data_IF_801494282828
#
_entry.id   IF_801494282828
#
_cell.length_a   1.000
_cell.length_b   1.000
_cell.length_c   1.000
_cell.angle_alpha   90.00
_cell.angle_beta   90.00
_cell.angle_gamma   90.00
#
_symmetry.space_group_name_H-M   'P 1'
#
loop_
_entity.id
_entity.type
_entity.pdbx_description
1 polymer ?
#
# COMPACT_ATOMS: atom_id res chain seq x y z
N UNK A 1 -13.51 14.93 20.55
CA UNK A 1 -13.24 13.44 20.05
C UNK A 1 -11.72 13.08 20.92
N UNK A 2 -11.88 11.91 21.06
CA UNK A 2 -10.80 11.38 21.69
C UNK A 2 -10.09 10.56 20.49
N UNK A 3 -8.71 10.91 20.34
CA UNK A 3 -8.11 9.91 18.86
C UNK A 3 -6.93 9.47 19.37
N UNK A 4 -7.46 8.24 19.47
CA UNK A 4 -6.11 6.91 19.58
C UNK A 4 -5.34 6.71 18.62
N UNK A 5 -3.84 6.94 18.57
CA UNK A 5 -2.76 6.62 17.98
C UNK A 5 -1.86 4.95 18.74
N UNK A 6 -1.98 4.04 18.24
CA UNK A 6 -1.41 2.86 18.98
C UNK A 6 -0.21 2.35 18.05
N UNK A 7 0.46 1.89 18.88
CA UNK A 7 1.65 1.29 18.47
C UNK A 7 1.40 -0.31 17.22
N UNK A 8 1.54 -0.32 16.35
CA UNK A 8 2.02 -1.11 15.02
C UNK A 8 2.12 -2.37 15.79
N UNK A 9 1.48 -3.64 15.22
CA UNK A 9 1.73 -4.96 16.25
C UNK A 9 2.30 -5.85 15.07
N UNK A 10 2.34 -5.81 13.75
CA UNK A 10 2.27 -6.47 12.88
C UNK A 10 3.74 -6.58 12.65
N UNK A 11 4.53 -7.72 12.32
CA UNK A 11 5.77 -8.20 11.84
C UNK A 11 6.21 -7.01 10.96
N UNK A 12 7.53 -6.57 11.03
CA UNK A 12 8.19 -5.63 10.47
C UNK A 12 7.19 -4.37 9.93
N UNK A 13 6.38 -3.75 10.64
CA UNK A 13 5.61 -2.57 10.62
C UNK A 13 6.45 -1.48 11.39
N UNK A 14 7.30 -0.52 10.66
CA UNK A 14 7.28 0.02 11.52
C UNK A 14 6.69 1.85 11.18
N UNK A 15 5.89 1.79 10.96
CA UNK A 15 4.83 3.28 10.39
C UNK A 15 4.21 3.11 11.99
N UNK A 16 3.72 4.79 11.91
CA UNK A 16 2.49 4.83 12.80
C UNK A 16 1.56 5.76 11.92
N UNK A 17 0.28 5.54 12.51
CA UNK A 17 -0.95 6.15 11.80
C UNK A 17 -0.58 8.29 11.29
N UNK A 18 -0.21 8.58 12.38
CA UNK A 18 0.08 10.07 12.48
C UNK A 18 1.25 10.48 12.65
N UNK A 19 1.79 12.04 12.07
CA UNK A 19 3.17 12.29 12.54
C UNK A 19 2.72 13.36 13.81
N UNK A 20 4.36 14.17 14.40
CA UNK A 20 3.69 15.03 15.53
C UNK A 20 3.11 15.96 14.99
N UNK A 21 3.34 16.16 13.27
CA UNK A 21 2.82 17.91 13.26
C UNK A 21 1.12 17.60 12.71
N UNK A 22 0.81 16.36 12.24
CA UNK A 22 -0.39 16.33 12.23
C UNK A 22 -1.32 15.90 13.52
N UNK A 23 -0.70 15.62 14.29
CA UNK A 23 -1.07 16.13 15.87
C UNK A 23 -1.22 17.35 16.42
N UNK A 24 -0.02 17.47 16.21
CA UNK A 24 -0.28 19.19 16.55
C UNK A 24 -1.65 20.01 15.32
N UNK A 25 -2.00 19.79 14.70
CA UNK A 25 -3.14 19.88 13.66
C UNK A 25 -4.63 19.61 14.44
N UNK A 26 -4.68 18.21 14.96
CA UNK A 26 -5.72 17.48 15.60
C UNK A 26 -6.03 18.03 16.50
N UNK A 27 -4.86 18.41 17.82
CA UNK A 27 -5.15 19.39 19.11
C UNK A 27 -5.49 20.72 18.60
N UNK A 28 -4.84 21.60 17.95
CA UNK A 28 -5.32 22.49 17.26
C UNK A 28 -6.90 23.09 17.13
N UNK A 29 -7.08 21.87 16.38
CA UNK A 29 -9.03 21.56 16.05
C UNK A 29 -9.45 21.06 17.65
N UNK A 30 -9.03 21.03 18.80
CA UNK A 30 -9.71 20.78 20.01
C UNK A 30 -9.93 19.31 20.39
N UNK A 31 -9.15 18.60 19.66
CA UNK A 31 -8.95 16.93 19.75
C UNK A 31 -7.99 16.90 20.87
N UNK A 32 -8.48 15.94 21.44
CA UNK A 32 -7.57 14.94 22.42
C UNK A 32 -6.79 14.00 21.61
N UNK A 33 -5.41 13.77 21.68
CA UNK A 33 -4.97 12.73 20.80
C UNK A 33 -4.03 12.00 21.71
N UNK A 34 -4.38 10.66 21.75
CA UNK A 34 -3.86 9.71 22.55
C UNK A 34 -2.35 9.10 21.81
N UNK A 35 -1.43 8.94 22.18
CA UNK A 35 -0.55 8.14 21.64
C UNK A 35 0.26 6.96 22.36
N UNK A 36 0.48 5.82 21.92
CA UNK A 36 1.02 4.95 22.61
C UNK A 36 2.60 4.88 22.55
N UNK A 37 2.71 4.73 23.84
CA UNK A 37 4.50 5.02 23.87
C UNK A 37 4.95 4.18 23.31
N UNK A 38 5.97 4.53 22.71
CA UNK A 38 7.04 4.45 21.27
C UNK A 38 6.45 3.92 20.20
N UNK A 39 5.50 4.50 19.69
CA UNK A 39 4.38 3.69 18.86
C UNK A 39 5.25 4.96 17.58
N UNK A 40 5.88 5.99 17.70
CA UNK A 40 6.90 6.80 16.30
C UNK A 40 8.30 6.10 16.64
N UNK A 41 8.70 5.38 17.28
CA UNK A 41 10.05 4.81 17.40
C UNK A 41 10.53 4.27 15.96
N UNK A 42 10.18 3.37 14.81
CA UNK A 42 10.08 2.93 13.83
C UNK A 42 10.38 3.96 12.96
N UNK A 43 9.68 5.01 12.95
CA UNK A 43 9.69 5.92 11.96
C UNK A 43 10.67 7.20 12.18
N UNK A 44 10.96 7.07 13.16
CA UNK A 44 12.22 8.46 13.76
C UNK A 44 11.65 9.27 14.42
N UNK A 45 10.83 9.11 14.91
CA UNK A 45 9.49 10.26 16.22
C UNK A 45 9.69 9.04 17.52
N UNK A 46 10.22 10.49 18.57
CA UNK A 46 10.01 10.24 19.60
C UNK A 46 8.79 10.36 20.12
N UNK A 47 8.19 9.67 21.66
CA UNK A 47 7.38 10.25 22.85
C UNK A 47 7.30 11.58 23.02
N UNK A 48 8.55 12.32 23.41
CA UNK A 48 9.17 13.37 23.09
C UNK A 48 8.10 14.71 22.00
N UNK A 49 8.90 13.95 20.78
CA UNK A 49 7.97 14.91 19.70
C UNK A 49 6.58 14.82 19.89
N UNK A 50 5.96 13.60 20.38
CA UNK A 50 4.58 14.23 20.07
C UNK A 50 3.75 14.81 21.20
N UNK A 51 4.45 14.78 22.60
CA UNK A 51 4.81 15.36 23.88
C UNK A 51 4.37 17.06 23.55
N UNK A 52 5.40 17.24 22.57
CA UNK A 52 5.40 19.11 22.56
C UNK A 52 4.52 19.16 21.36
N UNK A 53 4.22 18.39 20.34
CA UNK A 53 2.81 18.82 19.61
C UNK A 53 1.41 18.59 20.26
N UNK A 54 1.52 18.29 21.89
CA UNK A 54 0.20 18.38 22.29
C UNK A 54 -0.13 17.31 22.91
N UNK A 55 0.07 15.79 22.54
CA UNK A 55 -0.40 14.29 22.47
C UNK A 55 -0.07 13.84 23.88
N UNK A 56 -0.81 13.16 24.33
CA UNK A 56 -0.93 12.42 25.45
C UNK A 56 0.07 11.03 25.68
N UNK A 57 0.80 10.89 26.12
CA UNK A 57 1.16 9.16 25.84
C UNK A 57 1.02 8.83 26.82
N UNK A 58 0.67 6.95 26.39
CA UNK A 58 -0.20 6.35 26.88
C UNK A 58 0.50 5.25 27.08
N UNK A 59 0.75 4.40 28.59
CA UNK A 59 1.77 3.90 28.81
C UNK A 59 0.83 2.26 28.54
N UNK A 60 -0.12 2.03 28.68
CA UNK A 60 -1.13 0.85 28.52
C UNK A 60 -1.71 0.99 26.83
N UNK A 61 -1.73 0.24 26.16
CA UNK A 61 -2.78 -0.15 24.73
C UNK A 61 -4.04 -0.21 25.49
N UNK A 62 -4.50 -0.99 26.34
CA UNK A 62 -5.67 -1.28 26.77
C UNK A 62 -6.58 -0.20 27.34
N UNK A 63 -5.97 0.91 27.78
CA UNK A 63 -6.14 2.28 27.92
C UNK A 63 -6.39 3.45 27.58
N UNK A 64 -5.11 3.16 25.85
CA UNK A 64 -5.88 3.71 24.95
C UNK A 64 -6.88 3.38 24.19
N UNK A 65 -7.07 2.14 23.95
CA UNK A 65 -8.30 1.71 23.03
C UNK A 65 -9.74 2.06 24.46
N UNK A 66 -9.86 1.54 25.43
CA UNK A 66 -10.43 2.53 26.44
C UNK A 66 -11.09 3.88 25.78
N UNK A 67 -10.06 4.50 25.77
CA UNK A 67 -10.57 6.20 25.49
C UNK A 67 -10.94 6.55 24.63
N UNK A 68 -9.88 6.30 23.34
CA UNK A 68 -10.32 6.37 22.55
C UNK A 68 -11.97 6.52 21.35
N UNK A 69 -12.19 7.39 20.76
CA UNK A 69 -13.10 7.27 20.33
C UNK A 69 -13.09 7.44 18.30
N UNK A 70 -11.73 7.23 17.94
CA UNK A 70 -11.44 7.31 16.72
C UNK A 70 -9.90 6.54 17.19
N UNK A 71 -9.96 5.39 16.86
CA UNK A 71 -8.61 4.84 16.32
C UNK A 71 -8.10 4.58 14.81
N UNK A 72 -6.41 5.39 15.24
CA UNK A 72 -6.22 5.69 13.55
C UNK A 72 -5.15 5.00 13.14
N UNK A 73 -4.65 3.89 12.38
CA UNK A 73 -3.41 3.06 12.58
C UNK A 73 -3.09 2.55 10.67
N UNK A 74 -2.27 2.00 10.91
CA UNK A 74 -1.49 1.85 9.61
C UNK A 74 -2.31 1.10 8.68
N UNK A 75 -2.29 -0.44 9.77
CA UNK A 75 -2.39 -2.12 9.61
C UNK A 75 -3.92 -1.94 9.85
N UNK A 76 -4.47 -3.23 9.37
CA UNK A 76 -5.48 -3.90 9.80
C UNK A 76 -5.07 -3.89 11.44
N UNK A 77 -6.45 -4.54 12.70
CA UNK A 77 -6.04 -4.57 13.58
C UNK A 77 -5.77 -5.98 13.58
N UNK A 78 -4.84 -6.77 14.90
CA UNK A 78 -4.72 -7.86 15.14
C UNK A 78 -6.13 -8.41 16.20
N UNK A 79 -6.31 -9.89 16.00
CA UNK A 79 -7.37 -10.15 16.99
C UNK A 79 -7.37 -9.67 18.31
N UNK A 80 -6.55 -9.74 19.03
CA UNK A 80 -5.82 -9.27 20.07
C UNK A 80 -6.33 -7.40 19.98
N UNK A 81 -6.04 -6.92 19.59
CA UNK A 81 -6.09 -5.48 19.65
C UNK A 81 -8.05 -5.71 18.90
N UNK A 82 -8.77 -6.15 18.66
CA UNK A 82 -9.83 -6.48 18.17
C UNK A 82 -10.76 -6.82 19.34
N UNK A 83 -9.80 -7.27 20.67
CA UNK A 83 -10.69 -7.77 21.48
C UNK A 83 -10.60 -6.62 22.30
N UNK A 84 -9.55 -5.09 22.45
CA UNK A 84 -9.44 -4.22 23.19
C UNK A 84 -10.66 -3.14 22.43
N UNK A 85 -10.92 -2.80 21.38
CA UNK A 85 -12.09 -2.35 20.42
C UNK A 85 -13.21 -2.44 21.48
N UNK A 86 -13.84 -1.27 21.59
CA UNK A 86 -15.09 -0.98 22.05
C UNK A 86 -16.02 -1.04 21.45
N UNK A 87 -17.61 -1.36 21.35
CA UNK A 87 -18.37 -0.93 21.13
C UNK A 87 -18.44 0.20 19.90
N UNK A 88 -19.37 0.23 19.11
CA UNK A 88 -19.02 1.45 17.88
C UNK A 88 -18.16 2.11 17.87
N UNK A 89 -16.92 2.13 18.01
CA UNK A 89 -15.75 2.54 17.93
C UNK A 89 -15.20 2.64 16.19
N UNK A 90 -14.68 3.78 15.99
CA UNK A 90 -14.74 3.97 14.46
C UNK A 90 -12.81 3.67 14.73
N UNK A 91 -12.66 2.82 13.89
CA UNK A 91 -11.40 2.81 13.26
C UNK A 91 -10.82 3.02 11.36
N UNK A 92 -9.81 3.69 11.44
CA UNK A 92 -9.43 4.50 10.62
C UNK A 92 -8.03 3.96 10.24
N UNK A 93 -7.89 2.63 8.84
CA UNK A 93 -6.55 2.00 8.54
C UNK A 93 -7.04 1.34 7.24
N UNK A 94 -5.36 0.91 6.33
CA UNK A 94 -5.30 -0.02 6.21
C UNK A 94 -6.24 -1.72 6.49
N UNK A 95 -7.28 -1.96 5.89
CA UNK A 95 -8.31 -2.92 6.53
C UNK A 95 -7.93 -4.50 5.51
N UNK A 96 -7.66 -4.86 4.60
CA UNK A 96 -7.72 -5.97 3.91
C UNK A 96 -8.72 -6.61 4.18
N UNK A 97 -10.34 -6.37 4.60
CA UNK A 97 -10.89 -7.32 5.09
C UNK A 97 -11.56 -8.35 4.32
N UNK A 98 -11.40 -8.23 3.20
CA UNK A 98 -11.61 -9.49 1.96
C UNK A 98 -9.97 -10.76 2.14
N UNK A 99 -9.44 -10.39 2.77
CA UNK A 99 -8.51 -11.93 3.01
C UNK A 99 -8.14 -11.56 4.56
N UNK A 100 -8.97 -11.19 5.48
CA UNK A 100 -9.02 -10.92 6.82
C UNK A 100 -10.12 -11.31 7.68
N UNK A 101 -11.22 -12.97 7.07
CA UNK A 101 -12.10 -12.75 7.32
C UNK A 101 -12.76 -13.04 8.88
N UNK A 102 -11.77 -13.37 9.70
CA UNK A 102 -11.47 -13.61 11.38
C UNK A 102 -11.72 -12.14 12.02
N UNK A 103 -10.74 -11.18 11.48
CA UNK A 103 -10.88 -9.54 11.64
C UNK A 103 -11.94 -9.10 11.27
N UNK A 104 -12.71 -9.08 10.52
CA UNK A 104 -13.72 -8.65 9.74
C UNK A 104 -15.01 -8.82 10.75
N UNK A 105 -15.28 -10.08 10.92
CA UNK A 105 -16.34 -10.79 12.11
C UNK A 105 -16.42 -10.30 13.17
N UNK A 106 -14.61 -10.44 14.12
CA UNK A 106 -14.63 -9.81 15.43
C UNK A 106 -14.99 -8.14 15.14
N UNK A 107 -14.40 -7.32 14.27
CA UNK A 107 -14.80 -6.37 13.97
C UNK A 107 -16.55 -6.34 14.12
N UNK A 108 -17.55 -6.86 13.21
CA UNK A 108 -18.80 -6.79 13.25
C UNK A 108 -19.45 -6.88 14.64
N UNK A 109 -18.95 -8.14 15.10
CA UNK A 109 -19.40 -8.46 16.64
C UNK A 109 -19.31 -6.86 17.36
N UNK A 110 -18.71 -6.71 17.51
CA UNK A 110 -18.44 -5.39 18.32
C UNK A 110 -19.19 -3.92 17.55
N UNK A 111 -19.84 -3.73 16.20
CA UNK A 111 -20.39 -3.06 16.12
C UNK A 111 -19.13 -1.82 15.27
N UNK A 112 -17.96 -2.20 15.23
CA UNK A 112 -16.79 -0.92 14.42
C UNK A 112 -17.32 -0.33 13.32
N UNK A 113 -17.36 0.78 13.70
CA UNK A 113 -17.38 1.30 12.25
C UNK A 113 -15.65 1.78 11.76
N UNK A 114 -16.08 1.07 10.45
CA UNK A 114 -14.51 0.97 10.11
C UNK A 114 -14.47 1.48 8.51
N UNK A 115 -13.33 2.35 8.27
CA UNK A 115 -13.13 2.80 7.39
C UNK A 115 -11.32 2.60 6.91
N UNK A 116 -11.77 1.85 5.77
CA UNK A 116 -10.63 1.59 4.85
C UNK A 116 -9.96 2.82 3.72
N UNK A 117 -8.56 2.68 4.38
CA UNK A 117 -7.44 3.61 3.79
C UNK A 117 -7.75 2.95 1.98
N UNK A 118 -7.32 1.76 1.83
CA UNK A 118 -7.90 1.40 0.33
C UNK A 118 -9.26 1.63 -0.16
N UNK A 119 -9.81 1.79 0.17
CA UNK A 119 -11.24 1.70 -0.26
C UNK A 119 -12.10 3.45 -0.21
N UNK A 120 -11.56 4.28 0.36
CA UNK A 120 -11.34 5.65 -0.07
C UNK A 120 -11.26 6.01 -1.50
N UNK A 121 -12.02 6.37 -2.17
CA UNK A 121 -12.18 6.83 -3.64
C UNK A 121 -12.81 7.88 -3.75
N UNK A 122 -12.07 9.14 -4.57
CA UNK A 122 -12.26 10.47 -5.24
C UNK A 122 -13.15 9.88 -6.37
N UNK A 123 -13.91 11.09 -7.15
CA UNK A 123 -15.20 10.83 -7.91
C UNK A 123 -14.45 10.79 -9.44
N UNK A 124 -12.97 10.47 -8.95
CA UNK A 124 -12.20 10.58 -10.46
C UNK A 124 -12.01 9.28 -10.49
N UNK A 125 -12.44 8.00 -9.34
CA UNK A 125 -11.86 7.09 -9.38
C UNK A 125 -10.41 6.79 -8.87
N UNK A 126 -9.88 8.08 -8.36
CA UNK A 126 -8.78 7.95 -8.18
C UNK A 126 -8.51 7.24 -6.42
N UNK A 127 -7.44 6.30 -5.80
CA UNK A 127 -7.38 5.90 -4.56
C UNK A 127 -6.37 6.57 -3.76
N UNK A 128 -7.08 8.11 -3.32
CA UNK A 128 -6.09 8.97 -2.70
C UNK A 128 -5.13 8.82 -1.49
N UNK A 129 -5.76 7.53 -0.16
CA UNK A 129 -4.82 7.07 0.44
C UNK A 129 -4.08 5.85 0.03
N UNK A 130 -4.39 5.13 -0.92
CA UNK A 130 -3.56 4.12 -1.30
C UNK A 130 -2.12 4.79 -2.25
N UNK A 131 -2.82 5.89 -3.08
CA UNK A 131 -1.50 6.13 -3.89
C UNK A 131 -0.14 6.56 -3.18
N UNK A 132 -0.23 7.39 -2.02
CA UNK A 132 1.31 7.26 -1.41
C UNK A 132 2.44 6.47 -1.36
N UNK A 133 1.15 5.21 -0.40
CA UNK A 133 2.30 3.55 -0.51
C UNK A 133 2.16 3.25 -1.65
N UNK A 134 1.40 3.33 -3.14
CA UNK A 134 2.13 2.55 -4.51
C UNK A 134 2.98 3.61 -5.09
N UNK A 135 3.25 4.68 -4.83
CA UNK A 135 4.52 6.00 -5.35
C UNK A 135 5.70 4.97 -4.85
N UNK A 136 5.62 5.26 -3.10
CA UNK A 136 7.02 4.39 -3.01
C UNK A 136 7.33 3.16 -2.98
N UNK A 137 6.31 1.66 -3.05
CA UNK A 137 6.44 0.71 -3.61
C UNK A 137 7.19 0.79 -5.09
N UNK A 138 6.52 1.59 -6.03
CA UNK A 138 7.27 1.57 -7.23
C UNK A 138 8.31 2.14 -7.69
N UNK A 139 8.95 3.08 -6.39
CA UNK A 139 10.30 3.64 -5.80
C UNK A 139 11.43 2.45 -5.89
N UNK A 140 10.73 1.84 -4.62
CA UNK A 140 11.45 1.03 -3.78
C UNK A 140 11.87 -0.11 -5.06
N UNK A 141 10.83 -0.98 -5.83
CA UNK A 141 10.64 -2.21 -6.52
C UNK A 141 12.22 -1.80 -7.24
N UNK A 142 12.67 -0.72 -7.89
CA UNK A 142 13.98 -0.65 -8.74
C UNK A 142 14.98 -0.38 -7.92
N UNK A 143 15.14 0.26 -6.81
CA UNK A 143 16.41 -0.12 -5.85
C UNK A 143 16.42 -1.26 -5.63
N UNK A 144 15.75 -1.92 -4.92
CA UNK A 144 15.82 -3.35 -4.63
C UNK A 144 16.06 -4.31 -5.89
N UNK A 145 15.51 -4.18 -7.20
CA UNK A 145 15.63 -4.82 -8.24
C UNK A 145 17.38 -4.96 -8.71
N UNK A 146 17.72 -3.36 -8.22
CA UNK A 146 19.12 -3.26 -9.18
C UNK A 146 20.22 -3.65 -8.14
N UNK A 147 19.79 -3.86 -6.76
CA UNK A 147 20.63 -4.35 -5.72
C UNK A 147 20.05 -6.02 -5.75
N UNK A 148 19.80 -6.46 -6.44
CA UNK A 148 19.65 -7.78 -6.22
C UNK A 148 20.07 -8.54 -7.79
N UNK A 149 20.24 -7.20 -7.84
CA UNK A 149 21.35 -7.60 -9.89
C UNK A 149 22.46 -7.89 -9.43
N UNK A 150 22.81 -7.50 -8.51
CA UNK A 150 24.60 -7.85 -8.02
C UNK A 150 24.85 -9.44 -7.80
N UNK A 151 26.27 -9.33 -7.81
CA UNK A 151 26.44 -10.59 -7.96
C UNK A 151 26.61 -11.41 -6.61
N UNK A 152 26.79 -10.68 -5.51
CA UNK A 152 26.99 -11.19 -3.92
C UNK A 152 25.59 -11.27 -3.96
N UNK A 153 24.14 -11.19 -4.35
CA UNK A 153 22.65 -11.27 -3.95
C UNK A 153 22.03 -12.18 -4.74
N UNK A 154 23.39 -12.84 -5.67
CA UNK A 154 22.58 -13.64 -6.33
C UNK A 154 22.52 -13.68 -8.42
N UNK A 155 22.35 -12.23 -7.98
CA UNK A 155 22.20 -11.38 -9.64
C UNK A 155 23.00 -12.14 -10.80
N UNK A 156 23.12 -11.72 -11.92
CA UNK A 156 23.88 -12.03 -12.91
C UNK A 156 24.77 -10.83 -12.86
N UNK A 157 25.16 -9.48 -12.33
CA UNK A 157 26.33 -9.01 -12.23
C UNK A 157 26.22 -7.86 -13.08
N UNK A 158 24.69 -7.42 -13.28
CA UNK A 158 23.77 -6.44 -14.26
C UNK A 158 24.20 -4.70 -13.41
N UNK A 159 24.77 -4.22 -14.54
CA UNK A 159 24.61 -2.62 -13.56
C UNK A 159 23.45 -1.70 -14.33
N UNK A 160 22.13 -1.41 -13.90
CA UNK A 160 20.96 -0.74 -14.59
C UNK A 160 21.55 0.39 -15.45
N UNK A 161 22.61 1.38 -14.51
CA UNK A 161 23.23 2.40 -15.87
C UNK A 161 24.30 2.02 -17.02
N UNK A 162 24.58 0.83 -16.55
CA UNK A 162 25.52 0.23 -17.62
C UNK A 162 26.94 1.45 -17.51
N UNK A 163 27.83 1.41 -17.89
CA UNK A 163 29.44 1.99 -18.30
C UNK A 163 29.73 2.44 -19.32
N UNK A 164 30.48 3.00 -19.34
CA UNK A 164 31.63 3.26 -20.50
C UNK A 164 31.90 1.88 -21.18
N UNK A 165 31.31 1.46 -22.55
CA UNK A 165 31.83 0.51 -23.08
C UNK A 165 30.65 -0.68 -22.73
N UNK A 166 29.80 -0.71 -21.87
CA UNK A 166 28.74 -1.60 -21.29
C UNK A 166 27.73 -0.66 -21.48
N UNK A 167 26.73 -1.57 -22.39
CA UNK A 167 25.34 -1.31 -22.02
C UNK A 167 24.00 -1.16 -21.42
N UNK A 168 23.31 -0.33 -20.87
CA UNK A 168 22.76 0.01 -19.44
C UNK A 168 21.75 -1.57 -19.69
N UNK A 169 21.39 -1.78 -18.54
CA UNK A 169 20.44 -3.07 -18.08
C UNK A 169 18.74 -2.39 -18.42
N UNK A 170 18.27 -3.46 -18.58
CA UNK A 170 16.50 -3.46 -19.21
C UNK A 170 15.82 -3.61 -18.35
N UNK A 171 14.91 -2.49 -17.94
CA UNK A 171 13.84 -2.80 -16.80
C UNK A 171 12.52 -2.89 -17.87
N UNK A 172 11.81 -4.22 -17.62
CA UNK A 172 9.99 -3.86 -17.92
C UNK A 172 9.40 -4.09 -17.03
N UNK A 173 8.46 -3.06 -16.93
CA UNK A 173 7.51 -2.45 -16.07
C UNK A 173 6.37 -3.21 -16.56
N UNK A 174 5.54 -4.04 -15.57
CA UNK A 174 3.74 -4.65 -16.13
C UNK A 174 2.94 -3.84 -15.31
N UNK A 175 2.40 -3.06 -16.32
CA UNK A 175 1.56 -1.76 -15.55
C UNK A 175 1.97 -0.53 -15.54
N UNK A 176 1.28 0.33 -16.45
CA UNK A 176 1.25 1.48 -16.29
C UNK A 176 0.52 2.94 -15.30
N UNK A 177 0.01 2.25 -13.98
CA UNK A 177 -0.43 2.98 -13.09
C UNK A 177 0.27 3.53 -12.09
N UNK A 178 -0.08 4.01 -11.26
CA UNK A 178 0.78 4.91 -10.05
C UNK A 178 2.42 4.14 -9.44
N UNK A 179 2.23 2.87 -9.34
CA UNK A 179 3.51 1.87 -9.08
C UNK A 179 3.88 1.55 -10.35
N UNK A 180 3.69 1.35 -11.75
CA UNK A 180 4.59 1.72 -12.71
C UNK A 180 5.30 2.92 -12.92
N UNK A 181 4.41 4.30 -13.18
CA UNK A 181 5.17 5.25 -13.15
C UNK A 181 6.34 5.57 -12.21
N UNK A 182 5.54 5.22 -11.15
CA UNK A 182 7.11 5.20 -10.33
C UNK A 182 8.21 4.55 -10.22
N UNK A 183 8.34 3.68 -11.36
CA UNK A 183 9.21 2.46 -10.99
C UNK A 183 9.89 2.85 -12.44
N UNK A 184 9.12 3.42 -13.51
CA UNK A 184 9.63 3.83 -14.41
C UNK A 184 10.40 5.35 -14.37
N UNK A 185 9.93 6.45 -13.63
CA UNK A 185 10.72 7.32 -12.93
C UNK A 185 12.16 6.99 -12.27
N UNK A 186 12.05 6.32 -11.49
CA UNK A 186 13.53 6.13 -11.21
C UNK A 186 14.28 4.82 -11.95
N UNK A 187 14.03 3.85 -12.24
CA UNK A 187 14.90 3.14 -13.77
C UNK A 187 14.88 4.16 -14.72
N UNK A 188 14.42 5.33 -15.24
CA UNK A 188 14.88 6.60 -15.93
C UNK A 188 16.02 6.85 -15.88
N UNK A 189 15.74 7.57 -14.13
CA UNK A 189 16.55 8.61 -14.03
C UNK A 189 17.93 7.63 -13.50
N UNK A 190 18.04 6.77 -13.06
CA UNK A 190 19.43 5.60 -13.51
C UNK A 190 20.21 5.09 -14.64
N UNK A 191 19.43 5.67 -15.84
CA UNK A 191 19.90 5.65 -17.08
C UNK A 191 19.68 4.18 -17.33
N UNK A 192 18.59 3.56 -16.54
CA UNK A 192 18.50 2.25 -17.61
C UNK A 192 17.32 2.24 -18.77
N UNK A 193 17.54 0.82 -19.49
CA UNK A 193 16.92 1.02 -20.64
C UNK A 193 15.44 0.52 -20.07
N UNK A 194 14.10 1.34 -20.47
CA UNK A 194 13.16 0.45 -19.82
C UNK A 194 11.54 0.95 -20.53
N UNK A 195 11.23 -0.22 -20.37
CA UNK A 195 10.07 -0.67 -21.14
C UNK A 195 8.99 -0.79 -20.76
N UNK A 196 7.65 -0.27 -20.94
CA UNK A 196 6.26 -0.20 -20.24
C UNK A 196 5.12 -1.12 -20.92
N UNK A 197 4.91 -1.60 -20.29
CA UNK A 197 3.34 -2.76 -20.63
C UNK A 197 1.72 -2.20 -20.21
N UNK A 198 1.31 -1.86 -20.48
CA UNK A 198 -0.02 -1.91 -19.89
C UNK A 198 -1.38 -1.95 -20.90
N UNK A 199 -2.30 -1.77 -20.61
CA UNK A 199 -3.61 -2.15 -21.52
C UNK A 199 -3.95 -0.34 -22.05
N UNK A 200 -4.10 0.71 -20.82
CA UNK A 200 -4.74 1.43 -21.12
C UNK A 200 -4.02 2.42 -22.13
N UNK A 201 -4.76 2.97 -22.92
CA UNK A 201 -3.32 3.70 -24.26
C UNK A 201 -3.15 5.11 -23.69
N UNK A 202 -3.94 5.81 -22.80
CA UNK A 202 -4.09 6.84 -22.49
C UNK A 202 -2.96 7.25 -21.44
N UNK A 203 -3.32 6.26 -20.29
CA UNK A 203 -1.63 5.89 -19.22
C UNK A 203 0.07 5.54 -20.42
N UNK A 204 -0.56 4.90 -21.06
CA UNK A 204 0.80 4.73 -21.92
C UNK A 204 1.48 6.24 -23.04
N UNK A 205 0.55 6.54 -23.35
CA UNK A 205 0.74 8.12 -23.70
C UNK A 205 1.29 9.07 -22.90
N UNK A 206 0.93 9.54 -22.12
CA UNK A 206 1.07 10.34 -20.80
C UNK A 206 2.43 10.08 -20.37
N UNK A 207 3.09 8.68 -20.11
CA UNK A 207 4.45 8.25 -20.24
C UNK A 207 5.32 8.58 -21.63
N UNK A 208 4.72 8.19 -23.09
CA UNK A 208 5.56 8.79 -24.01
C UNK A 208 5.77 10.26 -23.97
N UNK A 209 4.65 11.08 -23.49
CA UNK A 209 4.75 12.42 -23.93
C UNK A 209 5.50 13.29 -22.39
N UNK A 210 5.54 12.65 -21.05
CA UNK A 210 6.70 12.93 -20.19
C UNK A 210 8.49 12.41 -20.33
N UNK A 211 8.43 11.19 -21.24
CA UNK A 211 10.01 10.95 -21.25
C UNK A 211 10.30 10.86 -22.69
N UNK A 212 9.64 11.17 -23.40
CA UNK A 212 10.27 10.38 -24.96
C UNK A 212 10.73 10.02 -25.18
N UNK A 213 11.97 9.30 -26.02
CA UNK A 213 13.00 8.45 -26.44
C UNK A 213 12.94 7.60 -25.40
N UNK A 214 13.61 7.97 -23.79
CA UNK A 214 13.86 7.36 -22.85
C UNK A 214 12.62 6.01 -22.49
N UNK A 215 11.98 6.06 -22.93
CA UNK A 215 10.48 4.78 -22.60
C UNK A 215 10.29 4.16 -24.10
N UNK A 216 10.19 3.22 -23.45
CA UNK A 216 9.73 2.44 -24.93
C UNK A 216 8.01 2.00 -24.09
N UNK A 217 6.92 2.10 -24.78
CA UNK A 217 5.77 2.10 -24.12
C UNK A 217 4.60 1.20 -25.16
N UNK A 218 3.95 -0.12 -24.60
CA UNK A 218 3.88 -0.99 -25.57
C UNK A 218 2.10 -1.59 -25.31
N UNK A 219 1.27 -1.68 -25.65
CA UNK A 219 0.28 -2.57 -25.51
C UNK A 219 0.66 -4.17 -24.99
N UNK A 220 0.39 -4.33 -23.77
CA UNK A 220 0.58 -5.70 -23.23
C UNK A 220 -0.88 -6.76 -24.18
N UNK A 221 -0.04 -7.76 -24.59
CA UNK A 221 -1.12 -8.65 -25.00
C UNK A 221 0.85 -10.27 -24.60
N UNK A 222 -0.35 -11.00 -24.51
CA UNK A 222 1.17 -12.46 -24.40
C UNK A 222 2.31 -12.25 -25.04
N UNK A 223 2.14 -12.29 -26.16
CA UNK A 223 3.00 -12.03 -27.28
C UNK A 223 4.48 -11.15 -27.19
N UNK A 224 3.58 -10.14 -27.03
CA UNK A 224 4.94 -8.46 -26.43
C UNK A 224 5.46 -9.29 -24.69
N UNK A 225 4.64 -9.87 -24.17
CA UNK A 225 5.29 -9.63 -22.78
C UNK A 225 6.32 -10.90 -23.08
N UNK A 226 5.97 -11.27 -23.58
CA UNK A 226 7.10 -13.03 -23.80
C UNK A 226 8.27 -12.14 -24.37
N UNK A 227 8.19 -11.51 -25.84
CA UNK A 227 9.25 -10.77 -26.33
C UNK A 227 9.94 -9.97 -25.34
N UNK A 228 9.18 -8.97 -24.74
CA UNK A 228 10.37 -8.03 -23.70
C UNK A 228 11.07 -8.98 -22.75
N UNK A 229 10.46 -10.27 -21.88
CA UNK A 229 10.92 -10.81 -21.09
C UNK A 229 12.69 -11.32 -21.50
N UNK A 230 12.37 -11.92 -22.44
CA UNK A 230 13.44 -12.81 -23.15
C UNK A 230 14.87 -11.68 -22.63
N UNK A 231 14.42 -10.37 -22.57
CA UNK A 231 15.88 -9.42 -23.16
C UNK A 231 16.01 -8.85 -21.73
N UNK A 232 15.02 -8.73 -20.92
CA UNK A 232 15.03 -8.05 -19.47
C UNK A 232 15.74 -8.47 -18.49
N UNK A 233 16.56 -7.80 -17.73
CA UNK A 233 16.99 -7.95 -16.49
C UNK A 233 16.48 -7.73 -15.02
N UNK A 234 15.54 -6.88 -15.38
CA UNK A 234 14.88 -6.73 -13.72
C UNK A 234 13.53 -6.41 -14.34
N UNK A 235 12.69 -7.24 -13.74
CA UNK A 235 10.82 -7.55 -14.40
C UNK A 235 10.06 -6.99 -13.12
N UNK A 236 9.07 -5.87 -13.22
CA UNK A 236 8.19 -5.21 -11.94
C UNK A 236 7.17 -5.51 -12.62
N UNK A 237 6.32 -5.95 -11.47
CA UNK A 237 5.00 -6.19 -11.40
C UNK A 237 4.28 -5.00 -10.88
N UNK A 238 3.73 -4.45 -11.89
CA UNK A 238 2.91 -3.10 -11.15
C UNK A 238 1.72 -3.60 -11.63
N UNK A 239 0.86 -4.43 -11.60
CA UNK A 239 -1.06 -4.65 -11.85
C UNK A 239 -1.48 -4.06 -10.66
N UNK A 240 -2.34 -3.45 -10.47
CA UNK A 240 -3.49 -3.59 -9.40
C UNK A 240 -4.74 -3.26 -10.23
N UNK A 241 -6.10 -4.14 -9.19
CA UNK A 241 -6.89 -3.94 -9.98
C UNK A 241 -8.04 -4.03 -8.56
N UNK A 242 -8.62 -2.99 -8.54
CA UNK A 242 -9.17 -2.33 -7.58
C UNK A 242 -10.33 -3.20 -6.66
N UNK A 243 -10.07 -3.82 -5.47
CA UNK A 243 -11.10 -4.73 -4.89
C UNK A 243 -11.11 -6.14 -5.28
N UNK A 244 -10.02 -6.48 -6.18
CA UNK A 244 -10.06 -7.75 -7.21
C UNK A 244 -8.77 -8.56 -6.63
N UNK A 245 -8.86 -9.69 -7.00
CA UNK A 245 -7.11 -10.48 -7.30
C UNK A 245 -6.40 -10.00 -8.63
N UNK A 246 -5.23 -9.83 -8.80
CA UNK A 246 -4.42 -9.61 -9.30
C UNK A 246 -4.53 -10.50 -11.15
N UNK A 247 -4.93 -9.91 -11.96
CA UNK A 247 -4.68 -11.15 -13.70
C UNK A 247 -3.03 -11.34 -13.49
N UNK A 248 -3.05 -12.87 -13.88
CA UNK A 248 -2.04 -13.21 -14.09
C UNK A 248 -1.79 -13.20 -15.64
N UNK A 249 -0.20 -12.73 -15.77
CA UNK A 249 -0.04 -11.82 -17.11
C UNK A 249 1.19 -13.00 -17.58
N UNK A 250 1.95 -13.34 -16.73
CA UNK A 250 3.14 -13.93 -16.75
C UNK A 250 3.33 -15.09 -16.36
N UNK A 251 3.34 -16.21 -17.52
CA UNK A 251 3.07 -18.19 -17.28
C UNK A 251 4.63 -18.22 -16.79
N UNK A 252 4.62 -19.32 -16.23
CA UNK A 252 5.77 -20.08 -15.39
C UNK A 252 6.85 -20.15 -16.89
N UNK A 253 6.34 -20.76 -17.92
CA UNK A 253 6.90 -20.61 -19.28
C UNK A 253 7.60 -19.18 -19.59
N UNK A 254 7.23 -18.23 -19.78
CA UNK A 254 7.75 -17.05 -19.91
C UNK A 254 8.65 -16.68 -19.05
N UNK A 255 8.50 -17.49 -17.74
CA UNK A 255 9.63 -16.97 -16.84
C UNK A 255 10.86 -17.80 -17.04
N UNK A 256 10.80 -18.65 -17.75
CA UNK A 256 11.81 -19.76 -17.89
C UNK A 256 12.97 -19.15 -19.58
N UNK A 257 11.97 -18.07 -19.92
CA UNK A 257 13.01 -17.40 -20.90
C UNK A 257 13.94 -16.61 -20.68
N UNK A 258 13.43 -15.71 -19.46
CA UNK A 258 14.63 -14.93 -18.89
C UNK A 258 16.07 -15.15 -18.72
N UNK A 259 17.03 -14.54 -18.48
CA UNK A 259 18.30 -14.95 -19.01
C UNK A 259 18.94 -15.19 -17.33
N UNK A 260 19.23 -16.78 -16.77
CA UNK A 260 19.58 -16.41 -15.52
C UNK A 260 20.05 -15.26 -14.52
N UNK A 261 19.83 -15.30 -13.20
CA UNK A 261 20.04 -14.21 -12.72
C UNK A 261 19.53 -13.06 -12.80
N UNK A 262 18.65 -13.08 -13.54
CA UNK A 262 17.96 -11.63 -13.71
C UNK A 262 16.77 -11.75 -12.35
N UNK A 263 16.26 -10.60 -11.97
CA UNK A 263 15.26 -10.53 -11.31
C UNK A 263 14.08 -10.13 -11.28
N UNK A 264 13.11 -10.09 -10.51
CA UNK A 264 11.32 -10.20 -10.44
C UNK A 264 11.34 -9.38 -9.74
N UNK A 265 10.74 -8.65 -9.27
CA UNK A 265 9.57 -7.75 -8.14
C UNK A 265 8.57 -7.53 -8.27
N UNK A 266 7.77 -8.63 -7.55
CA UNK A 266 6.06 -7.97 -8.01
C UNK A 266 5.65 -7.43 -6.84
N UNK A 267 5.54 -6.30 -7.42
CA UNK A 267 4.90 -5.23 -6.30
C UNK A 267 3.51 -6.20 -6.34
N UNK A 268 2.55 -6.71 -6.62
CA UNK A 268 1.40 -7.27 -7.00
C UNK A 268 1.00 -8.36 -5.99
N UNK A 269 2.29 -8.45 -5.33
CA UNK A 269 2.18 -9.64 -4.66
C UNK A 269 1.01 -9.84 -3.07
N UNK A 270 0.89 -8.56 -3.10
CA UNK A 270 0.06 -8.62 -2.19
C UNK A 270 -1.41 -9.11 -2.27
N UNK A 271 -2.04 -8.54 -3.62
CA UNK A 271 -2.84 -9.28 -4.62
C UNK A 271 -3.23 -10.61 -4.98
N UNK A 272 -2.49 -11.36 -5.14
CA UNK A 272 -2.03 -13.05 -5.80
C UNK A 272 -0.96 -12.80 -6.61
N UNK A 273 -0.28 -11.47 -6.99
CA UNK A 273 0.69 -11.29 -8.03
C UNK A 273 0.60 -10.99 -9.49
N UNK A 274 1.13 -10.79 -10.15
CA UNK A 274 0.54 -10.85 -12.05
C UNK A 274 2.29 -11.85 -12.32
N UNK A 275 2.49 -12.52 -11.60
CA UNK A 275 3.51 -13.30 -12.23
C UNK A 275 3.27 -15.03 -11.80
N UNK A 276 3.08 -16.05 -12.37
CA UNK A 276 2.17 -17.60 -12.00
C UNK A 276 3.27 -18.28 -11.13
N UNK A 277 4.81 -17.75 -10.83
CA UNK A 277 5.78 -18.32 -10.17
C UNK A 277 5.82 -17.35 -8.39
N UNK A 278 5.05 -15.75 -8.39
CA UNK A 278 4.95 -15.16 -7.19
C UNK A 278 4.61 -15.78 -6.60
N UNK A 279 5.49 -15.54 -5.19
CA UNK A 279 5.32 -15.81 -4.04
C UNK A 279 5.34 -15.30 -2.63
N UNK A 280 4.29 -14.91 -2.03
CA UNK A 280 4.47 -13.87 -0.68
C UNK A 280 5.85 -14.17 -0.12
N UNK A 281 7.11 -13.01 0.25
CA UNK A 281 7.92 -13.72 0.94
C UNK A 281 8.19 -12.49 2.12
N UNK A 282 9.10 -12.53 2.75
CA UNK A 282 8.87 -11.36 4.28
C UNK A 282 10.61 -10.82 4.12
N UNK A 283 10.77 -9.52 4.87
CA UNK A 283 11.63 -8.85 4.79
C UNK A 283 13.10 -9.16 5.26
N UNK A 284 12.85 -10.62 5.97
CA UNK A 284 13.62 -11.33 6.44
C UNK A 284 14.76 -12.03 5.30
N UNK A 285 13.41 -12.63 4.52
CA UNK A 285 13.99 -13.84 3.96
C UNK A 285 13.17 -13.64 2.66
N UNK A 286 13.29 -12.07 1.37
CA UNK A 286 12.80 -11.32 0.97
C UNK A 286 12.93 -12.03 -0.66
N UNK A 287 13.77 -12.66 -1.06
CA UNK A 287 13.93 -13.72 -2.05
C UNK A 287 13.84 -15.12 -1.99
N UNK A 288 13.70 -15.90 -3.41
CA UNK A 288 13.59 -17.03 -4.14
C UNK A 288 13.62 -17.35 -5.24
N UNK A 289 14.35 -17.97 -5.81
CA UNK A 289 15.01 -18.68 -6.27
C UNK A 289 13.67 -19.53 -7.44
N UNK A 290 13.76 -19.19 -8.79
CA UNK A 290 12.83 -20.19 -9.49
C UNK A 290 13.31 -19.60 -10.82
N UNK A 291 14.27 -21.07 -11.16
CA UNK A 291 15.00 -21.44 -12.26
C UNK A 291 16.48 -20.92 -12.61
N UNK A 292 16.66 -20.54 -11.89
CA UNK A 292 17.73 -18.99 -11.99
C UNK A 292 17.53 -17.72 -12.07
N UNK A 293 16.06 -17.57 -11.93
CA UNK A 293 15.76 -16.17 -11.85
C UNK A 293 15.11 -15.56 -10.56
N UNK A 294 15.97 -14.57 -9.88
CA UNK A 294 15.39 -14.08 -8.69
C UNK A 294 14.08 -13.84 -8.87
N UNK A 295 12.96 -14.34 -7.13
CA UNK A 295 11.62 -13.53 -7.31
C UNK A 295 11.79 -12.52 -5.94
N UNK A 296 11.60 -11.60 -5.89
CA UNK A 296 11.25 -10.60 -4.47
C UNK A 296 9.75 -10.18 -5.07
N UNK A 297 9.26 -10.91 -3.53
CA UNK A 297 7.85 -10.73 -3.14
C UNK A 297 7.67 -10.58 -2.04
N UNK A 298 7.91 -9.25 -1.19
CA UNK A 298 8.25 -9.49 0.23
C UNK A 298 6.34 -8.23 -0.07
N UNK A 299 5.60 -9.12 1.09
CA UNK A 299 4.22 -8.34 1.05
C UNK A 299 4.84 -6.92 2.13
N UNK A 300 3.96 -5.68 1.75
CA UNK A 300 4.49 -4.50 2.61
C UNK A 300 5.33 -3.98 1.90
N UNK A 301 6.09 -3.64 0.67
CA UNK A 301 7.14 -2.78 0.74
C UNK A 301 7.46 -1.80 1.36
N UNK A 302 6.39 -1.30 1.34
CA UNK A 302 6.37 0.35 1.65
C UNK A 302 7.03 0.59 3.64
N UNK A 303 6.51 -0.22 3.74
CA UNK A 303 7.24 -0.68 5.45
C UNK A 303 8.75 -0.64 5.70
N UNK A 304 9.44 -0.92 4.52
CA UNK A 304 11.10 -0.59 5.23
C UNK A 304 11.27 0.46 4.70
N UNK A 305 10.48 1.44 4.58
CA UNK A 305 11.28 3.20 4.58
C UNK A 305 10.07 4.06 5.55
N UNK A 306 9.95 3.49 6.63
CA UNK A 306 8.63 4.00 7.63
C UNK A 306 9.04 5.60 7.95
N UNK A 307 10.45 6.62 7.97
CA UNK A 307 10.07 7.39 7.87
C UNK A 307 8.93 8.42 6.31
N UNK A 308 9.36 7.72 5.67
CA UNK A 308 8.70 8.10 4.34
C UNK A 308 7.19 8.19 4.19
N UNK A 309 6.97 6.45 4.49
CA UNK A 309 5.71 6.26 4.14
C UNK A 309 4.91 6.89 5.49
N UNK A 310 5.17 6.62 6.61
CA UNK A 310 4.35 7.71 7.70
C UNK A 310 4.11 8.93 7.56
N UNK A 311 5.06 9.85 6.61
CA UNK A 311 4.90 11.44 6.37
C UNK A 311 4.01 11.05 5.38
N UNK A 312 4.07 10.42 4.27
CA UNK A 312 2.89 10.57 3.10
C UNK A 312 1.58 9.64 3.67
N UNK A 313 2.00 8.79 4.02
CA UNK A 313 0.41 8.76 4.59
C UNK A 313 -0.65 9.60 5.37
N UNK A 314 0.30 9.84 6.68
CA UNK A 314 -0.37 11.30 7.90
C UNK A 314 -0.79 12.21 6.53
N UNK A 315 -0.23 13.28 5.70
CA UNK A 315 -0.35 14.05 4.99
C UNK A 315 -1.62 13.72 3.89
N UNK A 316 -1.59 12.51 3.64
CA UNK A 316 -3.21 11.63 2.88
C UNK A 316 -4.25 11.73 3.42
N UNK A 317 -4.19 11.19 4.72
CA UNK A 317 -5.27 10.84 5.42
C UNK A 317 -5.60 11.54 6.53
N UNK A 318 -4.97 12.58 6.66
CA UNK A 318 -4.95 13.55 7.77
C UNK A 318 -6.36 14.73 8.01
N UNK A 319 -6.24 15.30 6.06
CA UNK A 319 -7.66 16.19 6.14
C UNK A 319 -8.94 15.23 6.65
N UNK A 320 -9.19 14.06 6.15
CA UNK A 320 -10.44 13.11 6.56
C UNK A 320 -10.43 12.75 7.39
N UNK A 321 -9.58 12.43 8.51
CA UNK A 321 -9.10 12.04 9.92
C UNK A 321 -9.84 13.56 10.94
N UNK A 322 -8.98 14.39 10.34
CA UNK A 322 -9.59 15.81 10.74
C UNK A 322 -11.52 16.37 10.39
N UNK A 323 -12.26 15.78 9.24
CA UNK A 323 -13.30 16.21 9.03
C UNK A 323 -14.03 14.98 9.90
N UNK A 324 -13.44 13.87 10.29
CA UNK A 324 -14.69 12.97 11.14
C UNK A 324 -14.50 13.34 12.34
N UNK A 325 -13.04 13.57 12.89
CA UNK A 325 -12.96 14.57 14.34
C UNK A 325 -13.58 15.51 13.95
N UNK A 326 -14.05 16.09 13.30
CA UNK A 326 -15.12 17.77 13.27
C UNK A 326 -16.45 17.67 13.41
N UNK A 327 -16.55 16.48 12.50
CA UNK A 327 -18.00 16.21 12.33
C UNK A 327 -18.68 15.38 12.78
N UNK A 328 -17.82 14.51 13.21
CA UNK A 328 -18.71 13.02 13.71
C UNK A 328 -18.71 12.38 12.50
N UNK A 329 -18.31 11.04 12.56
CA UNK A 329 -18.56 9.66 11.60
C UNK A 329 -19.72 9.71 10.12
N UNK A 330 -20.86 9.82 11.32
CA UNK A 330 -22.50 10.11 10.43
C UNK A 330 -22.58 11.35 9.54
N UNK A 331 -21.98 12.90 9.80
CA UNK A 331 -21.84 13.40 9.03
C UNK A 331 -20.96 14.07 7.81
N UNK A 332 -19.87 13.48 8.75
CA UNK A 332 -18.69 12.91 7.61
C UNK A 332 -19.17 12.46 6.62
N UNK A 333 -19.53 11.21 6.64
CA UNK A 333 -20.15 9.99 5.50
C UNK A 333 -21.25 10.76 4.58
N UNK A 334 -21.93 11.61 5.41
CA UNK A 334 -23.48 12.03 4.20
C UNK A 334 -22.93 13.27 3.66
N UNK A 335 -21.53 14.26 4.26
CA UNK A 335 -21.03 15.43 3.17
C UNK A 335 -19.79 15.36 2.42
N UNK A 336 -19.05 13.79 2.74
CA UNK A 336 -17.55 13.66 1.86
C UNK A 336 -18.24 12.30 1.53
N UNK A 337 -18.09 11.85 0.12
CA UNK A 337 -18.41 11.39 -0.43
C UNK A 337 -17.47 10.48 -0.73
N UNK A 338 -16.06 10.91 -0.18
CA UNK A 338 -14.90 10.06 -0.54
C UNK A 338 -14.50 9.34 0.88
N UNK A 339 -14.76 10.26 1.97
CA UNK A 339 -15.20 9.03 3.10
C UNK A 339 -16.14 8.19 3.18
N UNK A 340 -17.13 8.39 2.70
CA UNK A 340 -18.36 7.34 2.56
C UNK A 340 -17.97 6.12 1.65
N UNK A 341 -17.29 6.54 0.73
CA UNK A 341 -16.85 4.93 0.00
C UNK A 341 -15.87 4.54 0.47
N UNK A 342 -15.10 5.16 1.69
CA UNK A 342 -13.85 4.27 2.66
C UNK A 342 -14.78 3.61 3.23
N UNK A 343 -16.65 3.66 3.72
CA UNK A 343 -16.70 2.63 4.81
C UNK A 343 -17.08 1.56 4.15
N UNK A 344 -16.26 0.10 5.20
CA UNK A 344 -16.57 -0.97 4.78
C UNK A 344 -17.47 -1.27 5.77
N UNK A 345 -17.38 -1.13 7.49
CA UNK A 345 -18.20 -1.64 8.32
C UNK A 345 -19.01 -1.02 8.99
N UNK A 346 -20.46 -0.77 9.31
CA UNK A 346 -20.78 0.10 9.83
C UNK A 346 -22.09 -0.68 10.40
N UNK A 347 -22.63 0.00 11.67
CA UNK A 347 -23.61 -0.61 12.59
C UNK A 347 -24.10 -2.17 12.33
N UNK A 348 -23.01 -2.73 12.60
CA UNK A 348 -22.87 -4.24 12.37
C UNK A 348 -23.35 -4.84 10.89
N UNK A 349 -23.24 -4.47 9.86
CA UNK A 349 -23.41 -4.25 8.70
C UNK A 349 -21.97 -3.91 7.66
N UNK A 350 -22.10 -4.56 6.10
CA UNK A 350 -21.19 -4.70 5.87
C UNK A 350 -21.42 -3.54 4.66
N UNK A 351 -20.78 -2.98 3.92
CA UNK A 351 -20.49 -1.69 3.49
C UNK A 351 -19.78 -2.22 1.77
N UNK A 352 -18.33 -2.09 2.20
CA UNK A 352 -17.84 -2.62 1.06
C UNK A 352 -18.26 -4.16 -0.22
N UNK A 353 -18.89 -3.73 -1.09
CA UNK A 353 -19.32 -4.26 -2.09
C UNK A 353 -18.23 -5.76 -2.08
N UNK A 354 -16.95 -5.62 -2.53
CA UNK A 354 -15.85 -6.16 -2.83
C UNK A 354 -16.18 -7.22 -1.88
N UNK A 355 -15.84 -6.61 -0.59
CA UNK A 355 -15.44 -7.76 0.79
C UNK A 355 -16.71 -8.34 0.97
N UNK A 356 -18.00 -8.60 0.67
CA UNK A 356 -19.12 -9.15 0.68
C UNK A 356 -19.28 -9.84 0.21
N UNK A 357 -19.06 -10.11 -1.42
CA UNK A 357 -18.66 -10.71 -2.64
C UNK A 357 -18.19 -11.89 -2.68
N UNK A 358 -16.58 -11.39 -2.03
CA UNK A 358 -15.46 -12.44 -1.46
C UNK A 358 -15.76 -13.71 -0.70
N UNK A 359 -16.91 -13.13 0.77
CA UNK A 359 -17.80 -14.14 1.18
C UNK A 359 -18.72 -14.55 1.30
N UNK A 360 -19.75 -14.15 0.18
CA UNK A 360 -20.63 -14.44 0.02
C UNK A 360 -21.97 -14.25 1.24
N UNK A 361 -21.71 -12.96 1.51
CA UNK A 361 -22.16 -12.19 2.39
C UNK A 361 -23.27 -10.92 1.76
N UNK A 362 -24.33 -10.57 2.22
CA UNK A 362 -24.98 -9.26 2.12
C UNK A 362 -24.49 -7.85 2.01
N UNK A 363 -24.62 -7.12 1.45
CA UNK A 363 -23.81 -5.77 2.00
C UNK A 363 -25.02 -4.32 1.93
N UNK A 364 -25.03 -3.28 2.32
CA UNK A 364 -25.87 -2.19 2.42
C UNK A 364 -25.02 -1.04 1.83
N UNK A 365 -25.87 -0.18 1.36
CA UNK A 365 -25.64 0.73 0.18
C UNK A 365 -25.46 2.26 1.07
N UNK A 366 -24.84 3.21 1.09
CA UNK A 366 -24.51 4.56 1.69
C UNK A 366 -26.14 5.15 1.86
N UNK A 367 -27.03 4.85 0.70
CA UNK A 367 -28.56 4.86 0.51
C UNK A 367 -29.29 5.09 2.27
N UNK A 368 -28.82 3.72 2.43
CA UNK A 368 -29.27 2.73 3.71
C UNK A 368 -29.21 3.63 5.29
N UNK A 369 -28.17 4.75 5.02
CA UNK A 369 -27.40 4.98 6.11
C UNK A 369 -28.40 6.69 6.51
N UNK A 370 -29.02 6.88 5.70
CA UNK A 370 -29.31 8.33 5.74
C UNK A 370 -31.66 7.94 6.15
N UNK A 371 -31.59 6.59 5.82
CA UNK A 371 -33.13 5.87 6.11
C UNK A 371 -33.16 5.94 7.72
#
# INVERSE_FOLDING_TARGET
>A
MVIGIPKERKIDEYRVGITPEGVGLLVSDGHQVLVEQSAGIGSGISDHQYTTAGAVIMMSEEQLFEQAELVVKVKEPTLAECRLLRQRQILFSYLHLATHRDVMDALLEKNISAIGYETVQLPDGSLPLLIPMSEIAGRLSVQIGASFLQKQHGGKGCLLSGASGASPGHVAILGSGVVGSNAAMIAIGLGARVTILGEDHRQLQRHQDRYGDQVTTLIANTAIVQDTLCDTDLAIGAVHVVGSRTPLLVTQEMVSLMTPGSVIVDVSVDQGGCFETSQPTTHRDPVFDVGGILHYGVTNMPGVVPQTSTRALTHASLPMIRRVGKLGLQQTINKDPAVASGLNLFDGSVYCRGVAETFGMEWQTLANINA
#
